data_IF_241323819345
#
_entry.id   IF_241323819345
#
_cell.length_a   1.000
_cell.length_b   1.000
_cell.length_c   1.000
_cell.angle_alpha   90.00
_cell.angle_beta   90.00
_cell.angle_gamma   90.00
#
_symmetry.space_group_name_H-M   'P 1'
#
loop_
_entity.id
_entity.type
_entity.pdbx_description
1 polymer ?
#
# COMPACT_ATOMS: atom_id res chain seq x y z
N UNK A 1 -3.59 -2.61 39.16
CA UNK A 1 -3.91 -1.49 38.45
C UNK A 1 -3.19 -1.59 36.88
N UNK A 2 -3.64 -2.59 36.36
CA UNK A 2 -2.81 -3.40 35.09
C UNK A 2 -3.69 -3.28 33.80
N UNK A 3 -5.45 -2.90 33.72
CA UNK A 3 -6.03 -3.20 32.63
C UNK A 3 -5.74 -2.22 31.18
N UNK A 4 -4.85 -1.08 31.58
CA UNK A 4 -4.84 -0.18 30.50
C UNK A 4 -3.84 -0.64 29.49
N UNK A 5 -2.78 -1.24 29.93
CA UNK A 5 -1.86 -2.26 28.80
C UNK A 5 -2.77 -3.24 28.40
N UNK A 6 -3.13 -3.78 28.87
CA UNK A 6 -4.20 -5.29 27.64
C UNK A 6 -5.31 -4.23 27.11
N UNK A 7 -6.29 -3.20 26.95
CA UNK A 7 -6.98 -2.31 26.18
C UNK A 7 -5.95 -1.71 25.40
N UNK A 8 -5.08 -1.31 25.56
CA UNK A 8 -4.19 -0.51 24.66
C UNK A 8 -2.90 -1.68 23.18
N UNK A 9 -3.45 -2.72 24.30
CA UNK A 9 -2.56 -4.21 23.39
C UNK A 9 -3.85 -4.47 22.41
N UNK A 10 -4.97 -4.58 23.20
CA UNK A 10 -5.95 -5.33 22.22
C UNK A 10 -6.68 -4.42 20.96
N UNK A 11 -6.49 -3.41 21.24
CA UNK A 11 -6.57 -1.72 20.25
C UNK A 11 -5.65 -1.56 19.28
N UNK A 12 -4.66 -2.23 19.20
CA UNK A 12 -3.39 -2.11 18.52
C UNK A 12 -3.67 -3.59 17.47
N UNK A 13 -3.87 -4.14 18.57
CA UNK A 13 -4.11 -6.02 17.26
C UNK A 13 -5.07 -5.85 16.49
N UNK A 14 -6.37 -4.94 17.19
CA UNK A 14 -7.48 -4.75 16.30
C UNK A 14 -7.11 -3.66 15.13
N UNK A 15 -6.49 -2.64 15.18
CA UNK A 15 -6.15 -2.19 14.32
C UNK A 15 -5.19 -2.72 13.22
N UNK A 16 -4.10 -3.36 13.59
CA UNK A 16 -3.01 -4.49 12.87
C UNK A 16 -4.15 -5.44 11.93
N UNK A 17 -5.55 -5.91 12.56
CA UNK A 17 -6.08 -6.60 11.91
C UNK A 17 -6.96 -6.38 10.91
N UNK A 18 -7.58 -5.04 11.42
CA UNK A 18 -8.37 -4.54 10.01
C UNK A 18 -7.80 -3.80 8.62
N UNK A 19 -6.35 -3.39 9.60
CA UNK A 19 -5.28 -3.14 8.06
C UNK A 19 -4.98 -4.17 7.46
N UNK A 20 -4.70 -5.32 7.89
CA UNK A 20 -4.35 -6.64 6.94
C UNK A 20 -5.75 -7.13 6.11
N UNK A 21 -7.34 -7.32 6.61
CA UNK A 21 -8.16 -7.30 6.19
C UNK A 21 -8.65 -6.03 5.17
N UNK A 22 -8.52 -5.24 4.91
CA UNK A 22 -8.54 -3.86 4.06
C UNK A 22 -7.44 -4.05 3.15
N UNK A 23 -6.23 -4.45 3.34
CA UNK A 23 -5.32 -4.74 2.91
C UNK A 23 -5.42 -6.09 1.63
N UNK A 24 -5.96 -7.11 2.12
CA UNK A 24 -6.41 -8.00 1.55
C UNK A 24 -7.80 -7.87 0.58
N UNK A 25 -9.04 -7.11 1.22
CA UNK A 25 -9.75 -6.70 0.10
C UNK A 25 -8.95 -5.61 -0.95
N UNK A 26 -8.16 -5.01 -0.93
CA UNK A 26 -7.67 -4.36 -2.05
C UNK A 26 -6.39 -4.76 -2.69
N UNK A 27 -5.98 -5.72 -2.53
CA UNK A 27 -5.13 -6.69 -3.17
C UNK A 27 -6.25 -7.63 -3.73
N UNK A 28 -6.83 -8.50 -3.43
CA UNK A 28 -8.00 -9.39 -4.09
C UNK A 28 -8.86 -8.57 -5.37
N UNK A 29 -9.34 -7.33 -4.63
CA UNK A 29 -10.09 -6.61 -5.62
C UNK A 29 -9.33 -6.02 -6.72
N UNK A 30 -8.19 -5.45 -6.12
CA UNK A 30 -6.68 -5.36 -7.71
C UNK A 30 -6.69 -6.49 -8.57
N UNK A 31 -6.67 -7.53 -7.88
CA UNK A 31 -5.76 -8.99 -8.58
C UNK A 31 -7.19 -9.51 -9.53
N UNK A 32 -8.51 -8.89 -9.33
CA UNK A 32 -10.09 -9.79 -9.97
C UNK A 32 -9.82 -8.14 -10.92
N UNK A 33 -9.84 -7.15 -11.09
CA UNK A 33 -9.66 -6.42 -11.73
C UNK A 33 -8.90 -6.50 -12.62
N UNK A 34 -8.18 -5.95 -12.41
CA UNK A 34 -6.54 -6.92 -13.16
C UNK A 34 -6.43 -8.05 -14.09
N UNK A 35 -7.24 -8.95 -13.94
CA UNK A 35 -7.44 -10.54 -14.56
C UNK A 35 -8.85 -10.12 -15.44
N UNK A 36 -9.61 -9.01 -14.79
CA UNK A 36 -10.88 -9.13 -15.63
C UNK A 36 -10.79 -7.90 -16.57
N UNK A 37 -9.38 -6.83 -16.72
CA UNK A 37 -9.26 -6.31 -17.75
C UNK A 37 -7.42 -6.70 -18.48
N UNK A 38 -7.17 -7.49 -18.09
CA UNK A 38 -5.75 -7.46 -19.35
C UNK A 38 -5.56 -8.99 -19.12
N UNK A 39 -6.71 -10.19 -18.72
CA UNK A 39 -6.16 -11.47 -19.19
C UNK A 39 -5.21 -12.19 -18.71
N UNK A 40 -4.23 -11.32 -17.97
CA UNK A 40 -3.26 -11.87 -17.30
C UNK A 40 -2.49 -11.89 -15.98
N UNK A 41 -2.04 -13.07 -15.58
CA UNK A 41 -1.15 -12.76 -14.32
C UNK A 41 -0.47 -11.66 -13.66
N UNK A 42 -1.07 -10.88 -12.74
CA UNK A 42 -0.02 -9.65 -12.42
C UNK A 42 0.67 -10.06 -11.74
N UNK A 43 2.03 -9.54 -11.72
CA UNK A 43 3.03 -9.97 -10.66
C UNK A 43 2.44 -9.44 -9.43
N UNK A 44 2.57 -9.99 -8.62
CA UNK A 44 2.52 -9.43 -7.16
C UNK A 44 3.11 -8.08 -6.54
N UNK A 45 4.62 -7.73 -7.09
CA UNK A 45 5.05 -6.45 -7.28
C UNK A 45 4.22 -5.73 -7.95
N UNK A 46 3.65 -5.72 -9.17
CA UNK A 46 3.35 -4.70 -9.52
C UNK A 46 1.81 -4.15 -8.61
N UNK A 47 1.51 -5.62 -8.23
CA UNK A 47 0.31 -5.12 -7.55
C UNK A 47 0.43 -4.52 -6.27
N UNK A 48 1.32 -4.28 -5.13
CA UNK A 48 2.00 -4.22 -4.17
C UNK A 48 2.47 -2.47 -4.20
N UNK A 49 2.86 -2.10 -5.34
CA UNK A 49 3.25 -1.08 -6.43
C UNK A 49 1.73 -0.08 -6.45
N UNK A 50 0.71 -0.94 -6.94
CA UNK A 50 -0.39 -0.38 -7.43
C UNK A 50 -0.86 -0.08 -6.14
N UNK A 51 -1.41 -0.70 -5.46
CA UNK A 51 -1.99 -0.41 -3.36
C UNK A 51 -1.26 0.60 -2.97
N UNK A 52 -0.15 0.71 -2.97
CA UNK A 52 0.75 2.17 -2.60
C UNK A 52 0.78 3.19 -3.19
N UNK A 53 0.65 3.07 -4.38
CA UNK A 53 -0.14 4.65 -5.12
C UNK A 53 -1.26 5.14 -4.61
N UNK A 54 -1.98 3.65 -4.76
CA UNK A 54 -3.40 4.68 -4.54
C UNK A 54 -3.61 4.95 -3.38
N UNK A 55 -2.55 3.97 -2.05
CA UNK A 55 -2.84 4.50 -0.70
C UNK A 55 -2.31 5.92 -0.86
N UNK A 56 -1.18 7.17 -1.53
CA UNK A 56 -1.10 7.50 -1.45
C UNK A 56 -1.85 8.86 -1.97
N UNK A 57 -2.37 8.63 -2.98
CA UNK A 57 -3.61 9.43 -3.27
C UNK A 57 -4.36 9.71 -2.49
N UNK A 58 -4.74 8.98 -1.67
CA UNK A 58 -6.04 8.71 -0.61
C UNK A 58 -5.22 9.62 0.00
N UNK A 59 -4.30 9.62 0.66
CA UNK A 59 -3.56 10.72 1.22
C UNK A 59 -3.35 12.16 1.31
N UNK A 60 -2.94 12.12 0.05
CA UNK A 60 -3.03 13.64 -1.02
C UNK A 60 -4.37 14.23 -1.05
N UNK A 61 -5.52 12.98 -0.81
CA UNK A 61 -6.74 13.44 -1.55
C UNK A 61 -7.34 14.15 0.30
N UNK A 62 -7.11 13.27 1.16
CA UNK A 62 -7.34 13.86 2.60
C UNK A 62 -6.99 15.21 3.10
N UNK A 63 -5.39 15.26 2.25
CA UNK A 63 -4.62 16.82 2.95
C UNK A 63 -5.20 17.55 2.46
N UNK A 64 -5.23 17.66 1.08
CA UNK A 64 -6.66 19.10 0.41
C UNK A 64 -7.69 18.99 0.74
N UNK A 65 -8.49 18.10 1.51
CA UNK A 65 -9.76 18.51 2.18
C UNK A 65 -9.59 19.05 3.27
N UNK A 66 -8.25 18.65 3.96
CA UNK A 66 -8.18 19.54 5.53
C UNK A 66 -7.54 20.05 5.66
N UNK A 67 -7.10 20.95 4.36
CA UNK A 67 -6.01 22.17 4.27
C UNK A 67 -4.68 21.97 5.08
N UNK A 68 -4.39 20.57 5.04
CA UNK A 68 -3.00 20.08 5.78
C UNK A 68 -1.59 20.32 4.92
N UNK A 69 -0.92 20.59 5.17
CA UNK A 69 0.31 21.09 4.58
C UNK A 69 1.00 19.74 4.37
N UNK A 70 1.22 19.23 3.09
CA UNK A 70 2.49 18.21 2.43
C UNK A 70 3.53 18.05 3.14
N UNK A 71 3.86 17.00 3.66
CA UNK A 71 5.50 17.01 4.27
C UNK A 71 6.03 16.23 3.10
N UNK A 72 7.15 15.99 2.87
CA UNK A 72 8.43 15.78 1.84
C UNK A 72 8.06 14.58 2.00
N UNK A 73 8.62 14.02 3.53
CA UNK A 73 7.92 12.63 4.04
C UNK A 73 7.04 11.63 3.89
N UNK A 74 5.97 11.72 4.18
CA UNK A 74 5.02 11.30 2.99
C UNK A 74 5.26 10.93 1.34
N UNK A 75 6.42 11.37 0.83
CA UNK A 75 6.88 10.77 -0.73
C UNK A 75 7.56 9.69 -0.42
N UNK A 76 8.28 9.97 0.48
CA UNK A 76 9.43 8.21 0.85
C UNK A 76 8.48 6.95 0.42
N UNK A 77 7.29 6.62 0.84
CA UNK A 77 6.84 5.45 0.70
C UNK A 77 6.58 4.88 -0.75
N UNK A 78 5.59 5.91 -1.60
CA UNK A 78 6.07 5.73 -3.03
C UNK A 78 7.27 5.76 -4.07
N UNK A 79 8.16 6.87 -3.51
CA UNK A 79 9.12 6.72 -4.02
C UNK A 79 10.03 5.37 -3.59
N UNK A 80 10.59 4.71 -2.65
CA UNK A 80 10.85 3.48 -2.35
C UNK A 80 10.39 2.12 -3.26
N UNK A 81 9.17 2.09 -3.12
CA UNK A 81 8.49 1.11 -4.32
C UNK A 81 8.83 1.64 -5.46
N UNK A 82 8.99 2.55 -6.31
CA UNK A 82 9.25 3.13 -7.64
C UNK A 82 10.86 2.71 -7.56
N UNK A 83 11.36 2.92 -6.55
CA UNK A 83 12.98 2.45 -6.97
C UNK A 83 13.15 0.72 -6.82
N UNK A 84 12.23 0.34 -6.05
CA UNK A 84 12.15 -1.46 -6.03
C UNK A 84 11.80 -1.36 -7.15
N UNK A 85 10.80 -1.30 -8.21
CA UNK A 85 10.28 -1.60 -9.35
C UNK A 85 11.50 -1.11 -10.35
N UNK A 86 11.70 -0.02 -10.28
CA UNK A 86 12.75 -0.09 -11.36
C UNK A 86 14.54 -0.59 -11.00
N UNK A 87 14.41 -0.74 -10.24
CA UNK A 87 16.08 -2.54 -9.75
C UNK A 87 15.32 -3.24 -10.05
N UNK A 88 14.29 -3.79 -10.02
CA UNK A 88 13.87 -5.21 -10.40
C UNK A 88 13.59 -5.39 -12.10
N UNK A 89 12.94 -4.63 -13.24
CA UNK A 89 13.13 -3.87 -14.21
C UNK A 89 14.37 -4.48 -14.96
N UNK A 90 15.66 -3.33 -14.33
CA UNK A 90 16.57 -3.08 -14.67
C UNK A 90 17.59 -4.14 -14.75
N UNK A 91 17.12 -5.33 -13.81
CA UNK A 91 17.81 -6.78 -13.38
C UNK A 91 16.75 -7.92 -14.34
N UNK A 92 15.99 -7.60 -14.24
CA UNK A 92 14.76 -8.80 -15.46
C UNK A 92 15.33 -8.01 -17.10
N UNK A 93 15.95 -7.11 -17.36
CA UNK A 93 16.49 -6.40 -18.43
C UNK A 93 17.92 -7.05 -18.83
N UNK A 94 18.84 -7.59 -17.60
CA UNK A 94 19.87 -8.06 -17.84
C UNK A 94 19.93 -9.43 -18.30
N UNK A 95 19.13 -10.30 -17.77
CA UNK A 95 18.91 -11.47 -17.85
C UNK A 95 18.39 -12.09 -18.99
N UNK A 96 17.77 -11.03 -19.83
CA UNK A 96 17.58 -11.41 -21.40
C UNK A 96 18.53 -11.01 -22.68
#
# INVERSE_FOLDING_TARGET
MELIPLVFLAVALAIVLMCGFYFAIAYFGLKFLFKKVFHRSVDPVILLAVITICAFFIQIGQRLWYHQSLEATLLLPPIAVLFVLLRRIRMRNRQR
#
